data_IF_202224119450
#
_entry.id   IF_202224119450
#
_cell.length_a   1.000
_cell.length_b   1.000
_cell.length_c   1.000
_cell.angle_alpha   90.00
_cell.angle_beta   90.00
_cell.angle_gamma   90.00
#
_symmetry.space_group_name_H-M   'P 1'
#
loop_
_entity.id
_entity.type
_entity.pdbx_description
1 polymer ?
#
# COMPACT_ATOMS: atom_id res chain seq x y z
N UNK A 1 -5.80 11.49 0.60
CA UNK A 1 -4.66 10.37 0.24
C UNK A 1 -3.58 10.79 0.95
N UNK A 2 -2.35 10.28 1.45
CA UNK A 2 -0.92 10.51 1.37
C UNK A 2 -0.24 9.67 0.71
N UNK A 3 0.73 10.54 -0.08
CA UNK A 3 1.03 9.85 -1.41
C UNK A 3 2.18 8.89 -1.11
N UNK A 4 1.93 7.81 -1.37
CA UNK A 4 3.19 6.49 -1.52
C UNK A 4 2.79 5.38 -0.35
N UNK A 5 2.83 5.25 0.77
CA UNK A 5 2.89 3.89 1.60
C UNK A 5 1.85 2.96 1.66
N UNK A 6 0.19 4.43 1.93
CA UNK A 6 -1.16 3.58 2.62
C UNK A 6 -2.29 3.93 1.74
N UNK A 7 -1.86 3.61 0.64
CA UNK A 7 -2.91 3.34 -0.19
C UNK A 7 -4.31 2.49 0.38
N UNK A 8 -5.30 2.60 0.96
CA UNK A 8 -5.92 0.97 1.15
C UNK A 8 -7.54 1.57 0.05
N UNK A 9 -7.90 0.46 0.78
CA UNK A 9 -9.74 -0.17 -0.24
C UNK A 9 -10.29 0.76 0.89
N UNK A 10 -11.15 2.01 0.24
CA UNK A 10 -12.27 2.48 0.95
C UNK A 10 -13.33 2.79 0.00
N UNK A 11 -14.53 3.49 0.65
CA UNK A 11 -15.70 3.00 -0.29
C UNK A 11 -16.47 4.60 0.05
N UNK A 12 -16.24 5.24 -0.97
CA UNK A 12 -16.68 6.96 -0.69
C UNK A 12 -18.34 6.56 -1.20
N UNK A 13 -18.78 7.61 -0.18
CA UNK A 13 -20.28 7.73 0.57
C UNK A 13 -20.13 9.46 0.40
N UNK A 14 -21.71 9.54 -0.03
CA UNK A 14 -22.35 11.16 0.22
C UNK A 14 -22.73 11.45 1.57
N UNK A 15 -22.86 10.19 2.59
CA UNK A 15 -23.10 10.45 3.35
C UNK A 15 -22.13 11.06 4.39
N UNK A 16 -22.51 12.69 4.93
CA UNK A 16 -21.72 13.06 6.00
C UNK A 16 -21.35 12.15 7.58
N UNK A 17 -19.55 11.98 7.20
CA UNK A 17 -19.03 11.68 7.82
C UNK A 17 -18.45 12.79 8.63
N UNK A 18 -19.38 12.91 10.39
CA UNK A 18 -18.60 14.30 11.12
C UNK A 18 -17.51 13.25 12.10
N UNK A 19 -16.93 14.55 12.73
CA UNK A 19 -15.99 14.06 14.16
C UNK A 19 -16.73 13.25 15.41
N UNK A 20 -16.66 11.97 15.32
CA UNK A 20 -17.09 11.25 16.46
C UNK A 20 -18.02 10.58 15.59
N UNK A 21 -18.40 10.13 14.52
CA UNK A 21 -19.06 9.05 13.77
C UNK A 21 -17.70 8.22 13.23
N UNK A 22 -16.26 8.37 13.53
CA UNK A 22 -15.35 7.38 13.12
C UNK A 22 -15.55 6.18 13.79
N UNK A 23 -15.40 4.89 13.49
CA UNK A 23 -15.63 3.86 14.15
C UNK A 23 -16.96 3.48 14.10
N UNK A 24 -17.95 3.88 13.84
CA UNK A 24 -19.54 3.52 13.87
C UNK A 24 -19.72 2.83 13.06
N UNK A 25 -20.57 2.11 12.61
CA UNK A 25 -21.24 0.99 11.80
C UNK A 25 -21.66 2.00 10.25
N UNK A 26 -21.49 1.74 9.45
CA UNK A 26 -22.04 2.15 8.21
C UNK A 26 -23.51 1.09 7.78
N UNK A 27 -24.36 1.02 7.59
CA UNK A 27 -25.32 -0.01 7.43
C UNK A 27 -26.27 1.05 6.22
N UNK A 28 -26.53 -0.44 5.46
CA UNK A 28 -27.91 0.26 3.86
C UNK A 28 -28.66 -1.53 4.38
N UNK A 29 -29.93 -0.88 3.99
CA UNK A 29 -31.12 -1.81 4.77
C UNK A 29 -31.27 -2.89 5.23
N UNK A 30 -30.43 -2.15 6.82
CA UNK A 30 -30.48 -2.83 7.83
C UNK A 30 -29.30 -3.66 8.20
N UNK A 31 -28.15 -3.57 7.43
CA UNK A 31 -27.18 -4.80 7.30
C UNK A 31 -25.97 -3.68 7.28
N UNK A 32 -25.12 -3.96 8.09
CA UNK A 32 -23.61 -3.39 8.12
C UNK A 32 -23.12 -3.52 7.07
N UNK A 33 -22.40 -2.90 6.68
CA UNK A 33 -21.63 -2.36 5.07
C UNK A 33 -20.40 -2.03 5.20
N UNK A 34 -19.97 -1.84 5.86
CA UNK A 34 -18.56 -0.89 6.46
C UNK A 34 -18.71 -0.25 7.41
N UNK A 35 -17.33 0.42 8.26
CA UNK A 35 -17.33 1.29 9.18
C UNK A 35 -16.64 2.52 8.93
N UNK A 36 -17.36 3.29 9.18
CA UNK A 36 -16.96 4.51 9.23
C UNK A 36 -15.58 5.45 9.24
N UNK A 37 -14.93 5.91 8.21
CA UNK A 37 -13.75 6.17 9.01
C UNK A 37 -13.12 7.73 8.74
N UNK A 38 -13.12 8.51 7.56
CA UNK A 38 -13.01 9.97 7.45
C UNK A 38 -13.94 10.38 6.76
N UNK A 39 -14.06 11.96 6.65
CA UNK A 39 -14.62 12.79 5.72
C UNK A 39 -13.44 13.41 5.43
N UNK A 40 -13.34 14.18 4.09
CA UNK A 40 -12.40 15.26 3.51
C UNK A 40 -12.78 16.82 4.19
N UNK A 41 -12.92 17.34 4.88
CA UNK A 41 -13.13 18.29 5.15
C UNK A 41 -13.16 19.60 4.58
N UNK A 42 -12.47 19.46 3.19
CA UNK A 42 -12.57 20.41 2.00
C UNK A 42 -13.26 20.21 1.18
N UNK A 43 -14.47 18.83 1.25
CA UNK A 43 -15.75 18.98 0.51
C UNK A 43 -16.70 18.30 0.92
N UNK A 44 -17.66 19.49 0.84
CA UNK A 44 -19.13 19.14 1.56
C UNK A 44 -19.55 17.82 0.94
N UNK A 45 -19.88 16.81 1.71
CA UNK A 45 -20.55 15.58 1.68
C UNK A 45 -19.95 14.44 0.89
N UNK A 46 -18.45 14.29 1.99
CA UNK A 46 -17.51 13.43 1.23
C UNK A 46 -17.11 12.95 2.44
N UNK A 47 -17.69 11.38 2.45
CA UNK A 47 -17.19 10.46 3.63
C UNK A 47 -17.03 9.08 3.19
N UNK A 48 -15.97 8.74 3.78
CA UNK A 48 -14.99 7.31 3.39
C UNK A 48 -15.46 6.42 4.59
N UNK A 49 -15.88 5.28 4.19
CA UNK A 49 -15.90 3.91 4.80
C UNK A 49 -14.65 2.62 4.72
N UNK A 50 -14.79 1.72 5.70
CA UNK A 50 -13.39 0.30 5.52
C UNK A 50 -14.53 -0.35 5.13
N UNK A 51 -14.77 -0.95 4.46
CA UNK A 51 -15.84 -1.95 3.61
C UNK A 51 -15.03 -3.39 3.92
N UNK A 52 -16.22 -4.51 4.01
CA UNK A 52 -16.86 -5.41 4.93
C UNK A 52 -15.29 -6.34 4.79
N UNK A 53 -14.65 -6.25 3.02
CA UNK A 53 -13.70 -7.53 2.92
C UNK A 53 -12.79 -7.19 3.97
N UNK A 54 -11.96 -5.66 4.17
CA UNK A 54 -11.34 -5.71 5.02
C UNK A 54 -11.39 -5.77 6.32
N UNK A 55 -12.39 -5.27 7.11
CA UNK A 55 -12.72 -5.80 7.94
C UNK A 55 -12.72 -7.60 8.70
N UNK A 56 -13.08 -8.84 7.40
CA UNK A 56 -13.31 -10.00 7.65
C UNK A 56 -11.75 -10.34 7.41
N UNK A 57 -11.07 -9.63 6.68
CA UNK A 57 -9.57 -9.83 6.83
C UNK A 57 -8.63 -9.69 8.05
N UNK A 58 -8.84 -8.19 8.19
CA UNK A 58 -8.41 -7.91 9.84
C UNK A 58 -9.25 -9.15 11.24
N UNK A 59 -10.33 -9.33 10.79
CA UNK A 59 -11.29 -10.62 11.82
C UNK A 59 -10.74 -12.24 11.86
N UNK A 60 -10.07 -11.99 10.60
CA UNK A 60 -9.72 -13.70 10.22
C UNK A 60 -7.93 -13.19 10.67
N UNK A 61 -7.15 -11.99 10.82
CA UNK A 61 -5.71 -12.10 11.24
C UNK A 61 -5.96 -12.29 12.81
N UNK A 62 -6.20 -11.38 13.48
CA UNK A 62 -6.85 -11.37 14.85
C UNK A 62 -6.98 -12.59 15.32
N UNK A 63 -7.43 -13.40 15.14
CA UNK A 63 -8.19 -14.50 15.58
C UNK A 63 -7.71 -15.64 15.94
N UNK A 64 -5.87 -15.37 15.79
CA UNK A 64 -5.19 -16.54 17.14
C UNK A 64 -4.83 -15.42 18.58
N UNK A 65 -5.27 -14.15 18.23
CA UNK A 65 -4.59 -13.23 19.46
C UNK A 65 -3.13 -12.15 19.05
N UNK A 66 -2.89 -12.65 17.72
CA UNK A 66 -2.28 -11.59 17.05
C UNK A 66 -2.50 -10.87 16.04
N UNK A 67 -2.10 -9.74 15.77
CA UNK A 67 -2.32 -8.91 14.73
C UNK A 67 -0.53 -9.01 13.73
N UNK A 68 -0.63 -9.78 12.16
CA UNK A 68 0.48 -9.79 12.04
C UNK A 68 0.79 -8.62 10.95
N UNK A 69 -0.62 -7.99 10.94
CA UNK A 69 -0.66 -7.03 9.61
C UNK A 69 -0.99 -6.58 8.34
N UNK A 70 -0.73 -6.07 7.11
CA UNK A 70 -1.52 -5.65 5.89
C UNK A 70 -0.36 -6.44 4.97
N UNK A 71 -0.53 -7.56 4.23
CA UNK A 71 0.51 -8.08 3.23
C UNK A 71 0.84 -7.01 2.34
N UNK A 72 2.26 -6.65 1.82
CA UNK A 72 2.14 -6.03 0.69
C UNK A 72 3.18 -6.61 -0.30
N UNK A 73 3.28 -5.99 -1.43
CA UNK A 73 4.03 -6.38 -2.76
C UNK A 73 5.66 -5.73 -2.69
N UNK A 74 5.33 -4.38 -2.27
CA UNK A 74 6.43 -3.91 -2.11
C UNK A 74 7.28 -3.50 -3.33
N UNK A 75 6.69 -2.94 -4.11
CA UNK A 75 7.43 -2.52 -5.49
C UNK A 75 6.72 -0.72 -5.62
N UNK A 76 7.84 -0.48 -6.52
CA UNK A 76 7.08 0.58 -6.79
C UNK A 76 6.97 0.75 -8.11
N UNK A 77 5.85 1.62 -9.08
CA UNK A 77 5.40 1.11 -10.14
C UNK A 77 5.57 2.66 -10.99
N UNK A 78 5.37 2.58 -12.07
CA UNK A 78 5.04 3.72 -13.31
C UNK A 78 4.02 3.12 -14.54
N UNK A 79 3.46 3.86 -14.51
CA UNK A 79 2.23 4.13 -15.59
C UNK A 79 2.42 3.40 -16.84
N UNK A 80 1.92 2.95 -17.20
CA UNK A 80 2.52 2.71 -19.18
C UNK A 80 1.71 3.21 -20.01
N UNK A 81 0.97 4.71 -19.71
CA UNK A 81 -0.34 5.04 -20.40
C UNK A 81 0.27 5.43 -21.48
N UNK A 82 1.67 6.07 -21.85
CA UNK A 82 2.42 6.22 -23.17
C UNK A 82 2.74 5.12 -24.37
N UNK A 83 2.36 5.14 -25.01
CA UNK A 83 1.86 3.71 -25.75
C UNK A 83 3.58 3.71 -26.79
N UNK A 84 4.12 4.74 -26.53
CA UNK A 84 5.37 4.43 -27.25
C UNK A 84 6.33 3.75 -26.42
N UNK A 85 6.12 4.29 -25.16
CA UNK A 85 7.21 3.93 -24.28
C UNK A 85 6.68 2.06 -24.27
N UNK A 86 5.44 1.57 -24.20
CA UNK A 86 5.21 0.02 -24.58
C UNK A 86 5.81 -0.11 -25.41
N UNK A 87 6.28 0.24 -26.62
CA UNK A 87 6.10 -0.31 -28.02
C UNK A 87 8.50 -0.33 -27.81
N UNK A 88 8.60 0.59 -26.98
CA UNK A 88 9.89 0.63 -26.87
C UNK A 88 10.15 -0.97 -25.93
N UNK A 89 9.40 -0.83 -24.65
CA UNK A 89 9.64 -2.03 -24.17
C UNK A 89 9.45 -3.35 -24.69
N UNK A 90 8.39 -3.46 -25.99
CA UNK A 90 8.33 -4.34 -26.65
C UNK A 90 7.21 -5.25 -26.30
N UNK A 91 6.46 -5.10 -25.51
CA UNK A 91 4.74 -4.97 -25.24
C UNK A 91 4.09 -5.31 -26.61
N UNK A 92 2.89 -6.47 -26.70
CA UNK A 92 2.48 -6.93 -27.78
C UNK A 92 1.12 -5.57 -27.77
N UNK A 93 0.57 -5.58 -28.89
CA UNK A 93 0.14 -4.13 -28.67
C UNK A 93 -1.25 -4.15 -27.44
N UNK A 94 -1.94 -5.25 -27.78
CA UNK A 94 -3.16 -4.87 -27.08
C UNK A 94 -2.76 -5.42 -25.09
N UNK A 95 -1.36 -5.41 -24.90
CA UNK A 95 -1.39 -5.36 -22.95
C UNK A 95 -0.86 -4.39 -23.00
N UNK A 96 -1.68 -4.69 -21.84
CA UNK A 96 -1.79 -3.32 -20.16
C UNK A 96 -0.87 -3.37 -19.43
N UNK A 97 -0.48 -3.39 -18.15
CA UNK A 97 0.43 -3.51 -17.42
C UNK A 97 1.50 -2.15 -16.71
N UNK A 98 1.87 -2.84 -15.81
CA UNK A 98 2.62 -1.68 -15.12
C UNK A 98 3.95 -1.86 -14.49
N UNK A 99 4.69 -0.89 -14.96
CA UNK A 99 6.52 -1.08 -14.96
C UNK A 99 6.96 -1.09 -13.53
N UNK A 100 7.85 -1.92 -13.66
CA UNK A 100 8.32 -2.35 -12.08
C UNK A 100 9.71 -1.44 -12.35
N UNK A 101 9.66 0.13 -11.39
CA UNK A 101 10.53 0.88 -11.08
C UNK A 101 11.61 0.67 -9.86
N UNK A 102 11.04 -0.17 -8.91
CA UNK A 102 11.89 -0.34 -7.97
C UNK A 102 10.75 -1.89 -7.45
N UNK A 103 11.89 -2.27 -6.49
CA UNK A 103 11.74 -3.26 -5.78
C UNK A 103 12.17 -3.43 -4.47
N UNK A 104 11.45 -3.60 -3.15
CA UNK A 104 12.00 -2.65 -2.19
C UNK A 104 12.68 -4.13 -1.59
N UNK A 105 14.04 -4.16 -1.15
CA UNK A 105 14.51 -5.63 -0.13
C UNK A 105 13.89 -6.40 1.23
N UNK A 106 13.60 -7.20 1.13
CA UNK A 106 13.17 -7.93 1.91
C UNK A 106 11.45 -7.64 2.07
N UNK A 107 11.32 -7.42 0.85
CA UNK A 107 9.35 -7.66 0.42
C UNK A 107 8.87 -9.09 0.25
N UNK A 108 8.04 -8.68 -0.33
CA UNK A 108 7.35 -10.24 -1.28
C UNK A 108 7.87 -10.22 -2.85
N UNK A 109 8.04 -8.72 -3.01
CA UNK A 109 8.54 -9.12 -4.25
C UNK A 109 10.05 -9.34 -4.57
N UNK A 110 10.82 -9.23 -3.57
CA UNK A 110 12.22 -9.36 -3.40
C UNK A 110 12.72 -10.98 -3.76
N UNK A 111 13.28 -11.22 -4.28
CA UNK A 111 13.82 -12.25 -5.44
C UNK A 111 13.42 -12.99 -6.45
N UNK A 112 11.80 -12.04 -6.49
CA UNK A 112 10.84 -12.39 -7.80
C UNK A 112 10.70 -11.95 -8.43
N UNK A 113 10.57 -10.59 -8.25
CA UNK A 113 10.31 -9.38 -9.40
C UNK A 113 11.67 -8.96 -9.65
N UNK A 114 11.59 -8.06 -10.88
CA UNK A 114 12.62 -7.65 -10.88
C UNK A 114 12.82 -5.68 -12.15
N UNK A 115 13.47 -5.23 -11.38
CA UNK A 115 13.38 -4.02 -11.95
C UNK A 115 12.95 -4.26 -13.37
N UNK A 116 12.33 -3.53 -13.99
CA UNK A 116 11.87 -3.62 -15.66
C UNK A 116 11.10 -4.68 -15.95
N UNK A 117 10.17 -5.09 -15.07
CA UNK A 117 9.62 -6.28 -15.40
C UNK A 117 8.16 -4.98 -15.87
N UNK A 118 7.43 -5.81 -16.66
CA UNK A 118 6.17 -5.24 -16.64
C UNK A 118 4.59 -6.08 -15.87
N UNK A 119 4.15 -5.81 -14.79
CA UNK A 119 3.53 -6.30 -14.39
C UNK A 119 1.88 -6.36 -15.42
N UNK A 120 1.51 -7.21 -15.74
CA UNK A 120 0.75 -7.81 -17.00
C UNK A 120 -1.16 -8.28 -16.09
N UNK A 121 -0.67 -9.32 -15.13
CA UNK A 121 -1.62 -9.41 -14.34
C UNK A 121 -1.24 -9.71 -13.03
N UNK A 122 -2.72 -10.06 -12.21
CA UNK A 122 -2.78 -10.21 -10.58
C UNK A 122 -3.83 -11.26 -10.78
N UNK A 123 -2.99 -12.59 -9.80
CA UNK A 123 -4.35 -13.64 -10.01
C UNK A 123 -4.90 -13.59 -11.69
N UNK A 124 -6.37 -13.78 -11.84
CA UNK A 124 -6.70 -13.52 -13.20
C UNK A 124 -7.11 -12.49 -13.63
N UNK A 125 -7.00 -11.57 -12.92
CA UNK A 125 -7.37 -9.97 -13.34
C UNK A 125 -5.86 -9.33 -14.31
N UNK A 126 -6.28 -8.68 -15.54
CA UNK A 126 -5.77 -7.80 -16.17
C UNK A 126 -5.72 -6.65 -15.61
N UNK A 127 -3.68 -5.90 -15.48
CA UNK A 127 -3.90 -4.76 -15.08
C UNK A 127 -3.89 -3.99 -16.31
N UNK A 128 -4.25 -2.51 -16.24
CA UNK A 128 -4.21 -1.83 -17.31
C UNK A 128 -3.22 -0.81 -17.59
N UNK A 129 -2.67 -0.25 -18.39
CA UNK A 129 -1.95 0.69 -18.43
C UNK A 129 -1.64 1.98 -17.48
N UNK A 130 -2.52 2.06 -16.62
CA UNK A 130 -2.61 2.63 -15.55
C UNK A 130 -2.54 2.18 -14.10
N UNK A 131 -2.27 0.51 -14.14
CA UNK A 131 -2.15 0.05 -12.72
C UNK A 131 -3.32 -0.57 -12.46
N UNK A 132 -4.72 -0.26 -13.03
CA UNK A 132 -5.55 -0.67 -12.69
C UNK A 132 -6.10 -1.80 -13.13
N UNK A 133 -7.19 -2.61 -12.02
CA UNK A 133 -7.96 -3.86 -12.37
C UNK A 133 -9.37 -3.50 -12.31
N UNK A 134 -10.07 -4.53 -12.97
CA UNK A 134 -11.51 -4.45 -13.49
C UNK A 134 -11.60 -5.28 -12.08
N UNK A 135 -12.49 -5.22 -10.94
CA UNK A 135 -12.85 -5.65 -10.08
C UNK A 135 -14.61 -5.81 -9.99
N UNK A 136 -15.51 -6.49 -10.34
CA UNK A 136 -16.70 -6.47 -10.62
C UNK A 136 -17.01 -4.92 -11.91
N UNK A 137 -18.13 -4.38 -11.30
CA UNK A 137 -18.06 -3.19 -11.93
C UNK A 137 -17.40 -1.87 -11.90
N UNK A 138 -16.14 -1.90 -10.50
CA UNK A 138 -15.47 -0.93 -10.63
C UNK A 138 -13.81 -0.94 -11.21
N UNK A 139 -13.11 0.09 -11.06
CA UNK A 139 -11.95 -0.29 -11.65
C UNK A 139 -11.17 0.28 -10.44
N UNK A 140 -10.67 -0.59 -9.85
CA UNK A 140 -9.25 -0.47 -8.71
C UNK A 140 -8.30 -0.68 -8.90
N UNK A 141 -6.76 -0.19 -8.31
CA UNK A 141 -5.82 -0.83 -7.95
C UNK A 141 -5.58 -2.32 -7.98
N UNK A 142 -4.57 -2.61 -8.53
CA UNK A 142 -4.17 -4.23 -8.11
C UNK A 142 -3.23 -4.07 -7.07
N UNK A 143 -2.86 -3.73 -6.27
CA UNK A 143 -2.88 -3.89 -4.87
C UNK A 143 -3.66 -4.45 -4.04
N UNK A 144 -4.99 -4.04 -4.09
CA UNK A 144 -6.07 -4.95 -3.58
C UNK A 144 -5.84 -6.18 -4.02
N UNK A 145 -5.86 -6.98 -4.50
CA UNK A 145 -5.47 -8.28 -4.83
C UNK A 145 -4.07 -8.60 -3.44
N UNK A 146 -3.32 -7.89 -3.02
CA UNK A 146 -2.63 -8.43 -1.65
C UNK A 146 -2.85 -7.90 -0.72
N UNK A 147 -3.81 -7.02 -0.62
CA UNK A 147 -4.43 -6.10 0.38
C UNK A 147 -5.58 -7.32 1.32
N UNK A 148 -6.87 -7.71 0.30
CA UNK A 148 -7.48 -8.66 0.74
C UNK A 148 -6.87 -10.08 1.64
N UNK A 149 -5.90 -10.42 1.18
CA UNK A 149 -5.20 -11.51 1.52
C UNK A 149 -4.41 -11.34 2.98
N UNK A 150 -3.98 -12.33 3.44
CA UNK A 150 -3.31 -12.95 4.70
C UNK A 150 -2.49 -12.56 4.45
N UNK A 151 -0.56 -12.43 5.17
CA UNK A 151 0.73 -12.56 5.70
C UNK A 151 0.64 -14.44 5.28
N UNK A 152 1.80 -14.58 4.38
CA UNK A 152 1.64 -15.64 3.62
C UNK A 152 0.92 -16.35 3.14
N UNK A 153 0.08 -15.68 2.34
CA UNK A 153 -0.93 -16.56 1.27
C UNK A 153 0.53 -16.42 0.11
N UNK A 154 0.04 -17.32 -0.57
CA UNK A 154 0.85 -17.20 -2.46
C UNK A 154 0.09 -16.05 -3.10
N UNK A 155 0.30 -15.18 -4.10
CA UNK A 155 -0.11 -14.28 -4.99
C UNK A 155 0.53 -15.13 -6.64
N UNK A 156 -0.31 -14.81 -7.44
CA UNK A 156 -0.46 -15.43 -8.84
C UNK A 156 -0.06 -13.92 -9.57
N UNK A 157 1.29 -13.98 -10.03
CA UNK A 157 1.85 -12.93 -11.32
C UNK A 157 1.80 -13.01 -12.46
N UNK A 158 1.83 -12.33 -13.33
CA UNK A 158 2.46 -12.55 -14.76
C UNK A 158 2.99 -11.34 -14.87
N UNK A 159 4.11 -11.50 -15.65
CA UNK A 159 5.03 -10.18 -16.32
C UNK A 159 5.82 -10.59 -17.44
N UNK A 160 5.95 -9.46 -18.04
CA UNK A 160 6.98 -9.30 -19.57
C UNK A 160 8.09 -9.05 -19.03
N UNK A 161 9.01 -10.01 -19.22
CA UNK A 161 10.23 -9.62 -18.64
C UNK A 161 11.21 -10.27 -20.20
N UNK A 162 11.80 -9.30 -20.78
CA UNK A 162 13.12 -9.89 -21.84
C UNK A 162 12.15 -10.17 -23.25
N UNK A 163 10.99 -9.71 -23.32
CA UNK A 163 9.87 -10.24 -24.54
C UNK A 163 9.72 -11.66 -24.48
N UNK A 164 8.57 -12.05 -23.22
CA UNK A 164 8.39 -13.29 -22.99
C UNK A 164 7.54 -12.77 -21.65
N UNK A 165 6.31 -13.23 -21.74
CA UNK A 165 5.76 -13.31 -20.81
C UNK A 165 5.95 -14.68 -19.59
N UNK A 166 6.02 -14.23 -18.17
CA UNK A 166 6.47 -14.95 -17.15
C UNK A 166 5.56 -15.05 -15.88
N UNK A 167 5.31 -16.54 -15.46
CA UNK A 167 4.01 -16.85 -14.25
C UNK A 167 5.18 -16.86 -13.01
N UNK A 168 5.13 -16.28 -12.53
CA UNK A 168 5.41 -15.96 -11.23
C UNK A 168 5.14 -15.89 -9.80
N UNK A 169 5.51 -16.55 -8.79
CA UNK A 169 4.49 -16.93 -7.33
C UNK A 169 5.09 -16.32 -6.51
N UNK A 170 4.91 -14.82 -5.41
CA UNK A 170 4.60 -14.47 -4.34
C UNK A 170 4.22 -14.97 -3.80
N UNK A 171 4.83 -15.05 -2.14
CA UNK A 171 4.81 -15.19 -0.76
C UNK A 171 4.49 -14.17 -0.23
N UNK A 172 3.40 -13.72 0.51
CA UNK A 172 2.94 -12.34 0.99
C UNK A 172 3.43 -11.69 2.18
N UNK A 173 4.37 -11.08 2.58
CA UNK A 173 4.58 -10.86 3.76
C UNK A 173 4.48 -9.87 4.31
N UNK A 174 4.49 -9.03 5.60
CA UNK A 174 4.28 -7.42 6.26
C UNK A 174 5.20 -6.55 5.15
N UNK A 175 5.07 -5.93 5.04
CA UNK A 175 6.01 -4.38 4.79
C UNK A 175 7.17 -4.92 5.24
N UNK A 176 8.27 -4.60 4.92
CA UNK A 176 9.49 -5.14 5.43
C UNK A 176 10.15 -4.12 6.00
N UNK A 177 9.59 -2.92 6.11
CA UNK A 177 9.88 -1.67 7.11
C UNK A 177 9.88 -1.95 8.61
N UNK A 178 11.16 -1.49 8.84
CA UNK A 178 11.04 -1.03 10.43
C UNK A 178 10.22 0.00 11.17
N UNK A 179 10.54 0.15 12.26
CA UNK A 179 10.14 1.42 13.55
C UNK A 179 10.43 2.53 12.20
N UNK A 180 11.34 2.58 11.44
CA UNK A 180 11.75 3.58 10.45
C UNK A 180 10.43 4.44 9.64
N UNK A 181 9.40 3.10 8.85
CA UNK A 181 8.80 3.64 7.79
C UNK A 181 7.58 3.66 8.59
N UNK A 182 7.15 2.65 9.57
CA UNK A 182 5.89 2.57 10.47
C UNK A 182 5.47 3.46 11.92
N UNK A 183 4.73 4.07 11.67
CA UNK A 183 4.23 4.49 13.24
C UNK A 183 4.03 3.45 14.21
N UNK A 184 5.06 3.50 15.08
CA UNK A 184 4.97 2.48 16.39
C UNK A 184 3.85 2.91 17.51
N UNK A 185 2.67 2.37 17.69
CA UNK A 185 1.40 3.33 18.72
C UNK A 185 1.77 2.86 20.20
N UNK A 186 2.52 1.33 20.93
CA UNK A 186 2.83 0.55 21.79
C UNK A 186 3.99 0.31 21.75
N UNK A 187 4.83 0.88 21.28
CA UNK A 187 6.45 0.70 21.68
C UNK A 187 6.69 1.57 21.85
N UNK A 188 7.84 1.55 23.36
CA UNK A 188 8.67 2.67 23.53
C UNK A 188 9.67 2.98 22.45
N UNK A 189 10.33 4.48 22.21
CA UNK A 189 11.43 4.27 21.03
C UNK A 189 12.37 4.10 22.20
N UNK A 190 13.14 2.99 21.01
CA UNK A 190 14.81 2.89 21.32
C UNK A 190 15.84 3.68 21.21
N UNK A 191 16.27 4.07 22.45
CA UNK A 191 17.72 5.14 22.74
C UNK A 191 18.45 4.06 23.15
N UNK A 192 19.97 5.65 23.22
CA UNK A 192 20.97 5.30 23.55
C UNK A 192 21.37 6.52 24.24
N UNK A 193 21.94 6.50 26.18
CA UNK A 193 22.47 7.66 26.26
C UNK A 193 24.10 7.53 26.50
N UNK A 194 24.73 8.48 25.53
CA UNK A 194 26.14 8.42 25.96
C UNK A 194 26.94 10.22 25.61
N UNK A 195 27.55 10.31 26.66
CA UNK A 195 28.27 11.41 27.14
C UNK A 195 26.97 12.61 27.20
N UNK A 196 26.53 12.41 28.19
CA UNK A 196 25.11 13.22 28.24
C UNK A 196 24.34 13.65 26.88
N UNK A 197 24.49 12.90 25.87
CA UNK A 197 23.78 13.11 24.89
C UNK A 197 22.59 11.97 24.81
N UNK A 198 21.00 12.33 23.52
CA UNK A 198 19.88 11.37 24.03
C UNK A 198 20.54 11.10 22.03
N UNK A 199 20.44 9.86 21.86
CA UNK A 199 20.34 8.87 20.21
C UNK A 199 19.11 8.19 20.39
N UNK A 200 18.32 8.58 19.01
CA UNK A 200 17.55 7.42 18.89
C UNK A 200 17.50 7.38 17.07
N UNK A 201 16.88 6.36 16.99
CA UNK A 201 16.38 6.09 15.71
C UNK A 201 15.68 7.11 14.88
N UNK A 202 16.32 7.42 13.82
CA UNK A 202 15.19 8.25 12.48
C UNK A 202 14.05 7.33 12.50
N UNK A 203 12.71 7.80 12.76
CA UNK A 203 11.95 7.16 12.65
C UNK A 203 10.71 7.94 11.92
N UNK A 204 9.44 7.55 11.34
CA UNK A 204 8.00 8.19 11.06
C UNK A 204 7.84 8.49 12.19
N UNK A 205 7.55 7.91 13.11
CA UNK A 205 7.24 8.97 14.82
C UNK A 205 7.38 10.33 14.68
N UNK A 206 9.41 10.35 15.49
CA UNK A 206 9.94 11.14 15.06
C UNK A 206 9.38 12.38 14.10
N UNK A 207 9.53 12.22 13.29
CA UNK A 207 9.22 13.10 11.82
C UNK A 207 7.61 13.72 11.40
N UNK A 208 7.24 13.45 11.94
CA UNK A 208 5.79 13.13 11.75
C UNK A 208 5.09 13.66 12.60
N UNK A 209 5.56 14.19 14.04
CA UNK A 209 5.24 14.24 15.28
C UNK A 209 4.73 15.37 15.53
N UNK A 210 3.10 15.80 16.01
CA UNK A 210 2.44 16.74 16.19
C UNK A 210 3.18 18.32 16.75
N UNK A 211 3.70 19.38 16.46
CA UNK A 211 3.79 20.19 17.25
C UNK A 211 5.97 19.92 16.78
N UNK A 212 6.17 19.25 16.22
CA UNK A 212 7.96 19.40 16.03
C UNK A 212 8.34 19.84 14.70
N UNK A 213 8.83 20.82 14.87
CA UNK A 213 9.60 21.38 14.02
C UNK A 213 10.52 20.41 13.06
N UNK A 214 10.59 19.18 12.36
CA UNK A 214 11.88 18.32 12.33
C UNK A 214 12.83 19.30 11.78
N UNK A 215 13.96 18.75 11.71
CA UNK A 215 14.81 19.97 10.85
C UNK A 215 14.58 19.38 9.62
N UNK A 216 14.75 20.76 8.60
CA UNK A 216 14.68 20.47 7.10
C UNK A 216 15.32 19.07 6.82
N UNK A 217 16.65 19.23 7.32
CA UNK A 217 18.12 18.06 6.80
C UNK A 217 17.23 16.86 7.17
N UNK A 218 17.08 16.33 8.44
CA UNK A 218 16.64 15.37 8.73
C UNK A 218 15.05 14.52 8.58
N UNK A 219 14.26 15.27 7.81
CA UNK A 219 13.46 15.37 7.23
C UNK A 219 13.78 15.02 5.21
N UNK A 220 14.57 15.63 4.92
CA UNK A 220 15.40 15.52 4.03
C UNK A 220 16.15 14.27 3.47
N UNK A 221 16.73 13.81 4.39
CA UNK A 221 17.57 12.56 4.54
C UNK A 221 16.21 11.40 4.76
N UNK A 222 15.68 11.26 5.79
CA UNK A 222 14.23 10.18 5.54
C UNK A 222 13.54 10.18 4.33
N UNK A 223 13.20 11.40 4.21
CA UNK A 223 12.61 11.16 2.44
C UNK A 223 12.94 10.78 1.56
N UNK A 224 14.52 11.00 1.46
CA UNK A 224 15.48 10.37 0.49
C UNK A 224 15.92 8.96 0.96
N UNK A 225 16.34 8.74 1.98
CA UNK A 225 16.84 7.36 1.95
C UNK A 225 16.20 6.51 2.46
N UNK A 226 14.86 6.40 3.31
CA UNK A 226 14.21 5.65 4.06
C UNK A 226 12.57 5.60 2.99
N UNK A 227 11.98 6.98 2.10
CA UNK A 227 10.80 6.91 1.59
C UNK A 227 11.14 6.61 0.46
N UNK A 228 12.35 7.29 -0.10
CA UNK A 228 12.47 7.28 -1.61
C UNK A 228 14.01 7.43 -1.52
N UNK A 229 14.58 5.88 -1.33
CA UNK A 229 15.71 5.53 -1.73
C UNK A 229 16.22 5.24 -3.12
N UNK A 230 16.91 5.90 -3.61
CA UNK A 230 17.32 6.42 -5.50
C UNK A 230 17.49 4.36 -5.89
#
# INVERSE_FOLDING_TARGET
VHPGIDSHLLIQTDSAINPGNSGGPVTQSGQAIGVAFQSNLRLNDVGYFIPVPLINRFLADIKDGRYDGVPEIGIETSSLINQHYRQYLGLPEDTGGILVERVVPHSSADGVLLIGDVLTKIEDLQIDAAGMVRYSEQQVTFFIEAENRQIGDSLQLQVWRKGKFINLTLTLKAAPFGSEMRNSYDELPEYVIFGGLVFIALNRNYIHSPGNMTPPLAYEHWYREIERPR
#
